data_IF_835577170817
#
_entry.id   IF_835577170817
#
_cell.length_a   1.000
_cell.length_b   1.000
_cell.length_c   1.000
_cell.angle_alpha   90.00
_cell.angle_beta   90.00
_cell.angle_gamma   90.00
#
_symmetry.space_group_name_H-M   'P 1'
#
loop_
_entity.id
_entity.type
_entity.pdbx_description
1 polymer ?
#
# COMPACT_ATOMS: atom_id res chain seq x y z
N UNK A 1 -3.07 -0.27 -12.18
CA UNK A 1 -1.88 0.75 -11.41
C UNK A 1 -1.71 -0.32 -10.15
N UNK A 2 -0.54 -0.35 -9.92
CA UNK A 2 -0.30 -0.66 -7.97
C UNK A 2 -0.05 0.39 -7.64
N UNK A 3 0.16 0.72 -6.42
CA UNK A 3 0.44 2.03 -5.27
C UNK A 3 0.85 1.23 -4.42
N UNK A 4 1.93 1.33 -3.68
CA UNK A 4 2.46 0.95 -2.12
C UNK A 4 1.34 2.04 -1.03
N UNK A 5 0.85 1.16 0.05
CA UNK A 5 0.43 1.81 0.90
C UNK A 5 1.51 1.59 2.10
N UNK A 6 1.79 3.03 2.75
CA UNK A 6 2.72 2.83 4.11
C UNK A 6 2.22 3.47 5.36
N UNK A 7 2.56 3.43 6.04
CA UNK A 7 2.58 3.61 7.49
C UNK A 7 3.63 4.82 7.75
N UNK A 8 2.77 5.54 8.61
CA UNK A 8 4.70 6.84 8.90
C UNK A 8 4.36 7.33 9.77
N UNK A 9 5.05 7.61 11.29
CA UNK A 9 4.84 8.13 12.02
C UNK A 9 5.48 9.63 12.30
N UNK A 10 4.26 10.54 12.37
CA UNK A 10 4.00 11.66 12.54
C UNK A 10 5.34 12.48 13.70
N UNK A 11 5.84 13.76 13.17
CA UNK A 11 6.71 14.37 13.54
C UNK A 11 5.80 14.86 15.20
N UNK A 12 6.39 14.71 16.21
CA UNK A 12 5.20 15.25 17.63
C UNK A 12 4.16 14.41 18.19
N UNK A 13 3.98 12.61 17.27
CA UNK A 13 3.33 11.88 18.03
C UNK A 13 2.84 11.72 19.34
N UNK A 14 1.40 12.05 19.77
CA UNK A 14 1.16 12.18 21.33
C UNK A 14 1.54 10.77 21.75
N UNK A 15 1.35 9.66 20.82
CA UNK A 15 1.57 8.52 21.69
C UNK A 15 3.02 7.70 21.48
N UNK A 16 3.70 9.10 21.47
CA UNK A 16 5.39 8.64 21.13
C UNK A 16 5.67 7.52 20.02
N UNK A 17 7.34 7.44 20.22
CA UNK A 17 7.89 6.56 19.05
C UNK A 17 7.36 5.46 19.01
N UNK A 18 7.54 4.96 20.40
CA UNK A 18 7.82 3.48 21.32
C UNK A 18 6.42 2.66 20.69
N UNK A 19 5.31 3.27 20.78
CA UNK A 19 3.80 2.66 20.76
C UNK A 19 3.81 2.58 19.26
N UNK A 20 4.10 3.53 18.61
CA UNK A 20 3.80 3.96 16.96
C UNK A 20 5.04 2.61 16.19
N UNK A 21 6.28 2.43 16.60
CA UNK A 21 6.75 1.38 16.11
C UNK A 21 6.43 -0.27 16.70
N UNK A 22 5.92 -0.03 18.02
CA UNK A 22 5.19 -1.07 18.28
C UNK A 22 3.84 -1.70 17.50
N UNK A 23 2.94 -0.62 16.79
CA UNK A 23 1.89 -0.95 16.06
C UNK A 23 2.56 -1.18 14.72
N UNK A 24 3.00 -0.49 14.31
CA UNK A 24 4.20 -1.20 12.56
C UNK A 24 4.63 -2.40 12.92
N UNK A 25 5.10 -2.62 13.81
CA UNK A 25 5.57 -4.18 13.84
C UNK A 25 4.33 -4.89 13.66
N UNK A 26 3.41 -4.65 14.82
CA UNK A 26 2.26 -5.37 14.30
C UNK A 26 1.40 -5.69 13.86
N UNK A 27 1.61 -4.77 12.49
CA UNK A 27 0.85 -4.61 10.96
C UNK A 27 1.92 -5.85 10.15
N UNK A 28 3.21 -6.05 10.56
CA UNK A 28 3.59 -6.70 9.39
C UNK A 28 4.02 -8.52 9.76
N UNK A 29 2.54 -8.49 10.47
CA UNK A 29 2.23 -10.10 10.90
C UNK A 29 1.53 -10.49 9.63
N UNK A 30 2.68 -11.83 9.16
CA UNK A 30 1.64 -12.10 8.02
C UNK A 30 0.47 -12.58 7.97
N UNK A 31 -0.02 -12.95 9.18
CA UNK A 31 -1.50 -13.68 9.56
C UNK A 31 -2.55 -12.33 9.50
N UNK A 32 -1.84 -10.88 9.92
CA UNK A 32 -2.64 -10.14 10.23
C UNK A 32 -2.44 -9.21 8.29
N UNK A 33 -2.12 -9.60 7.48
CA UNK A 33 -2.22 -8.70 6.34
C UNK A 33 -2.75 -9.71 5.59
N UNK A 34 -2.81 -11.10 5.73
CA UNK A 34 -4.12 -11.77 5.42
C UNK A 34 -5.71 -11.46 5.60
N UNK A 35 -5.71 -10.99 7.15
CA UNK A 35 -6.94 -10.55 6.75
C UNK A 35 -7.23 -9.23 6.35
N UNK A 36 -6.25 -8.49 6.23
CA UNK A 36 -6.45 -7.38 5.57
C UNK A 36 -6.54 -7.87 4.10
N UNK A 37 -6.30 -8.92 3.67
CA UNK A 37 -6.56 -9.14 1.84
C UNK A 37 -7.91 -9.65 2.14
N UNK A 38 -8.36 -10.21 2.98
CA UNK A 38 -9.48 -11.06 3.06
C UNK A 38 -10.56 -9.74 2.95
N UNK A 39 -10.59 -8.94 4.03
CA UNK A 39 -11.78 -7.75 4.20
C UNK A 39 -11.64 -6.33 3.11
N UNK A 40 -10.56 -6.25 2.93
CA UNK A 40 -10.35 -5.27 1.66
C UNK A 40 -9.59 -5.65 0.33
N UNK A 41 -9.42 -6.51 -0.44
CA UNK A 41 -8.65 -6.93 -1.10
C UNK A 41 -7.32 -6.43 -1.13
N UNK A 42 -6.75 -6.22 -0.30
CA UNK A 42 -5.13 -5.24 0.36
C UNK A 42 -4.12 -6.63 -0.36
N UNK A 43 -3.79 -6.16 -1.43
CA UNK A 43 -2.09 -7.38 -1.33
C UNK A 43 -0.98 -7.65 0.09
N UNK A 44 -1.24 -8.45 0.58
CA UNK A 44 0.08 -8.69 1.16
C UNK A 44 1.33 -7.63 0.94
N UNK A 45 2.29 -6.69 2.01
CA UNK A 45 3.68 -6.45 1.51
C UNK A 45 4.34 -6.99 2.29
N UNK A 46 4.02 -8.20 3.07
CA UNK A 46 5.39 -9.01 3.67
C UNK A 46 5.20 -10.31 2.56
N UNK A 47 5.90 -10.61 1.92
CA UNK A 47 6.03 -12.10 0.99
C UNK A 47 5.84 -13.22 2.01
N UNK A 48 5.88 -13.13 3.23
CA UNK A 48 5.32 -14.48 3.72
C UNK A 48 4.06 -15.29 3.81
N UNK A 49 3.09 -13.80 3.67
CA UNK A 49 1.58 -14.06 4.03
C UNK A 49 1.14 -14.30 2.19
N UNK A 50 2.31 -14.27 1.00
CA UNK A 50 1.74 -15.39 -0.38
C UNK A 50 1.27 -16.58 0.15
N UNK A 51 2.20 -17.12 0.86
CA UNK A 51 2.05 -18.67 1.43
C UNK A 51 1.48 -18.62 2.02
N UNK A 52 0.11 -18.00 2.46
CA UNK A 52 -1.15 -17.77 3.02
C UNK A 52 -2.19 -17.57 2.47
N UNK A 53 -1.95 -16.90 0.60
CA UNK A 53 -3.38 -16.89 0.41
C UNK A 53 -3.58 -17.95 -0.06
N UNK A 54 -4.97 -18.33 0.21
CA UNK A 54 -5.68 -19.61 -1.02
C UNK A 54 -5.48 -19.32 -2.20
N UNK A 55 -5.59 -20.45 -2.94
CA UNK A 55 -4.99 -20.59 -4.27
C UNK A 55 -6.35 -19.95 -5.25
N UNK A 56 -7.31 -20.19 -5.24
CA UNK A 56 -8.77 -19.65 -5.73
C UNK A 56 -8.74 -17.90 -6.02
N UNK A 57 -8.15 -17.52 -4.46
CA UNK A 57 -8.29 -16.38 -4.10
C UNK A 57 -6.77 -15.38 -4.81
N UNK A 58 -5.55 -16.28 -4.82
CA UNK A 58 -4.78 -15.70 -5.73
C UNK A 58 -4.99 -14.56 -7.30
N UNK A 59 -6.30 -14.93 -7.83
CA UNK A 59 -6.59 -14.63 -9.06
C UNK A 59 -7.15 -12.96 -8.57
N UNK A 60 -7.34 -12.71 -7.30
CA UNK A 60 -7.89 -11.25 -6.63
C UNK A 60 -6.51 -10.45 -5.67
N UNK A 61 -5.01 -11.28 -5.57
CA UNK A 61 -4.37 -10.56 -5.09
C UNK A 61 -3.68 -9.55 -6.05
N UNK A 62 -3.61 -8.36 -5.60
CA UNK A 62 -2.55 -7.78 -6.94
C UNK A 62 -1.23 -7.56 -6.54
N UNK A 63 -0.75 -8.25 -5.93
CA UNK A 63 0.63 -8.78 -5.86
C UNK A 63 1.09 -10.27 -6.15
N UNK A 64 -0.28 -10.92 -6.70
CA UNK A 64 0.68 -11.83 -7.25
C UNK A 64 1.37 -11.64 -8.60
N UNK A 65 2.25 -12.43 -9.21
CA UNK A 65 3.21 -12.47 -9.85
C UNK A 65 2.38 -12.45 -11.22
N UNK A 66 1.56 -13.07 -11.75
CA UNK A 66 0.35 -12.95 -13.05
C UNK A 66 -0.44 -11.90 -12.71
N UNK A 67 -0.84 -11.18 -11.58
CA UNK A 67 -1.75 -9.88 -11.58
C UNK A 67 -0.45 -8.68 -11.78
N UNK A 68 0.64 -8.64 -11.45
CA UNK A 68 1.78 -7.65 -11.18
C UNK A 68 1.98 -7.41 -12.93
N UNK A 69 2.15 -8.16 -13.52
CA UNK A 69 2.78 -8.08 -14.83
C UNK A 69 1.77 -7.47 -15.52
N UNK A 70 0.47 -7.18 -15.51
CA UNK A 70 -0.86 -6.27 -16.03
C UNK A 70 -0.98 -4.92 -15.68
N UNK A 71 0.01 -4.67 -14.64
CA UNK A 71 0.03 -3.58 -13.53
C UNK A 71 0.84 -2.93 -13.89
N UNK A 72 0.77 -1.54 -14.16
CA UNK A 72 2.04 -0.30 -14.18
C UNK A 72 2.45 -0.42 -12.38
N UNK A 73 3.58 -0.07 -12.22
CA UNK A 73 4.20 0.08 -10.90
C UNK A 73 3.89 2.03 -10.57
N UNK A 74 3.27 2.64 -9.43
CA UNK A 74 3.44 4.28 -9.08
C UNK A 74 4.99 4.51 -9.43
N UNK A 75 5.12 5.72 -9.85
CA UNK A 75 6.59 5.86 -10.34
C UNK A 75 5.93 7.07 -8.84
N UNK A 76 6.78 6.42 -7.61
CA UNK A 76 6.79 7.35 -6.21
C UNK A 76 8.05 8.02 -6.72
N UNK A 77 9.01 8.15 -7.28
CA UNK A 77 9.90 9.19 -7.17
C UNK A 77 9.69 10.46 -8.39
N UNK A 78 8.94 9.96 -9.34
CA UNK A 78 7.94 11.31 -10.20
C UNK A 78 7.33 11.76 -9.17
N UNK A 79 6.08 10.84 -8.59
CA UNK A 79 5.09 11.92 -7.92
C UNK A 79 5.87 12.67 -6.67
N UNK A 80 6.77 12.31 -5.94
CA UNK A 80 7.49 12.86 -4.85
C UNK A 80 7.76 14.43 -5.97
N UNK A 81 8.69 14.37 -6.48
CA UNK A 81 9.30 16.01 -7.50
C UNK A 81 8.00 16.34 -7.93
N UNK A 82 6.63 15.51 -8.48
CA UNK A 82 6.39 16.63 -9.68
C UNK A 82 4.32 17.12 -9.33
N UNK A 83 3.99 15.96 -8.24
CA UNK A 83 3.20 15.78 -7.45
C UNK A 83 2.39 17.34 -7.46
N UNK A 84 3.23 18.66 -6.76
CA UNK A 84 2.39 19.96 -6.81
C UNK A 84 1.94 20.26 -8.08
N UNK A 85 2.97 20.66 -9.03
CA UNK A 85 2.52 20.87 -9.91
C UNK A 85 1.20 20.55 -10.71
N UNK A 86 1.69 18.63 -11.26
CA UNK A 86 0.96 17.84 -11.72
C UNK A 86 -0.55 18.18 -11.45
N UNK A 87 -0.67 18.20 -10.07
CA UNK A 87 -2.35 18.68 -9.33
C UNK A 87 -2.90 19.60 -9.59
N UNK A 88 -2.23 20.86 -9.41
CA UNK A 88 -2.41 22.60 -9.88
C UNK A 88 -3.25 22.48 -11.31
N UNK A 89 -2.02 21.67 -11.94
CA UNK A 89 -2.84 21.40 -13.50
C UNK A 89 -4.05 21.24 -13.64
N UNK A 90 -3.88 19.89 -13.06
CA UNK A 90 -5.48 18.55 -13.13
C UNK A 90 -6.45 19.37 -12.55
N UNK A 91 -6.10 19.81 -11.34
CA UNK A 91 -7.37 20.96 -10.48
C UNK A 91 -8.23 21.98 -11.48
N UNK A 92 -7.12 22.79 -12.58
CA UNK A 92 -7.74 23.84 -13.44
C UNK A 92 -8.67 23.04 -14.42
N UNK A 93 -8.47 21.56 -14.70
CA UNK A 93 -9.14 20.86 -15.73
C UNK A 93 -10.70 20.96 -15.14
N UNK A 94 -10.66 20.48 -13.98
CA UNK A 94 -11.79 19.84 -13.58
C UNK A 94 -12.98 20.54 -12.22
N UNK A 95 -12.32 21.66 -12.43
CA UNK A 95 -12.57 23.04 -11.95
C UNK A 95 -13.76 23.87 -12.95
N UNK A 96 -13.96 23.85 -14.17
CA UNK A 96 -13.68 24.77 -15.14
C UNK A 96 -15.34 24.05 -15.56
#
# INVERSE_FOLDING_TARGET
>A
LISPGALAVLKNNPGGKDAAMKFIASTQDPQKELVMFDKLGQGPANPAADALIPADKKRINPVDPDNMKKQIALDMEWYAKNYGAALDEYTKIISA
#
